data_IF_493000926780
#
_entry.id   IF_493000926780
#
_cell.length_a   1.000
_cell.length_b   1.000
_cell.length_c   1.000
_cell.angle_alpha   90.00
_cell.angle_beta   90.00
_cell.angle_gamma   90.00
#
_symmetry.space_group_name_H-M   'P 1'
#
loop_
_entity.id
_entity.type
_entity.pdbx_description
1 polymer ?
#
# COMPACT_ATOMS: atom_id res chain seq x y z
N UNK A 1 2.74 -3.61 13.40
CA UNK A 1 1.79 -2.17 13.30
C UNK A 1 2.44 -0.87 12.58
N UNK A 2 2.43 -0.82 11.45
CA UNK A 2 2.93 -0.15 10.61
C UNK A 2 3.27 1.75 11.27
N UNK A 3 1.85 1.80 11.76
CA UNK A 3 2.06 3.23 12.56
C UNK A 3 3.13 3.44 14.06
N UNK A 4 3.30 2.11 14.43
CA UNK A 4 4.25 2.33 15.67
C UNK A 4 5.59 2.17 15.37
N UNK A 5 6.16 1.83 14.10
CA UNK A 5 7.35 1.38 13.52
C UNK A 5 7.53 2.94 12.67
N UNK A 6 7.05 3.40 12.23
CA UNK A 6 7.18 4.27 11.12
C UNK A 6 6.46 5.87 11.11
N UNK A 7 5.64 5.68 12.25
CA UNK A 7 5.23 7.15 12.53
C UNK A 7 3.93 7.30 11.75
N UNK A 8 3.51 8.39 12.21
CA UNK A 8 1.73 8.99 11.37
C UNK A 8 2.14 9.61 9.96
N UNK A 9 3.23 9.75 9.74
CA UNK A 9 3.43 10.65 8.27
C UNK A 9 3.66 9.38 7.35
N UNK A 10 4.49 8.94 7.50
CA UNK A 10 4.49 7.69 6.89
C UNK A 10 3.72 6.61 6.36
N UNK A 11 2.67 6.36 7.43
CA UNK A 11 1.79 5.89 7.12
C UNK A 11 0.55 6.18 6.46
N UNK A 12 0.17 7.61 6.81
CA UNK A 12 -1.01 7.97 6.45
C UNK A 12 -0.15 8.12 4.92
N UNK A 13 0.44 8.44 4.22
CA UNK A 13 1.60 8.60 3.14
C UNK A 13 0.94 7.22 2.34
N UNK A 14 1.64 5.72 3.02
CA UNK A 14 0.84 4.53 2.26
C UNK A 14 -0.30 4.46 2.16
N UNK A 15 -0.94 4.89 3.36
CA UNK A 15 -2.44 4.42 3.18
C UNK A 15 -3.12 5.26 1.95
N UNK A 16 -2.59 6.48 1.45
CA UNK A 16 -3.22 7.45 0.26
C UNK A 16 -3.02 6.68 -0.26
N UNK A 17 -1.33 6.19 -1.12
CA UNK A 17 -1.28 6.07 -2.01
C UNK A 17 -1.76 4.46 -2.29
N UNK A 18 -2.56 4.05 -1.17
CA UNK A 18 -2.86 2.24 -1.47
C UNK A 18 -4.27 2.76 -2.12
N UNK A 19 -4.81 3.53 -1.78
CA UNK A 19 -6.50 3.90 -2.09
C UNK A 19 -6.72 3.63 -3.08
N UNK A 20 -6.03 3.98 -4.48
CA UNK A 20 -5.96 3.60 -5.44
C UNK A 20 -6.26 2.07 -6.00
N UNK A 21 -4.95 1.46 -5.47
CA UNK A 21 -4.97 0.27 -6.19
C UNK A 21 -6.19 -0.42 -4.88
N UNK A 22 -6.57 0.06 -3.51
CA UNK A 22 -7.25 -1.01 -3.22
C UNK A 22 -8.63 -0.40 -4.13
N UNK A 23 -9.34 0.60 -4.66
CA UNK A 23 -10.80 0.91 -5.60
C UNK A 23 -10.35 0.32 -6.61
N UNK A 24 -9.13 -0.34 -7.63
CA UNK A 24 -9.13 -0.61 -8.34
C UNK A 24 -8.83 -2.71 -8.27
N UNK A 25 -9.12 -2.56 -7.28
CA UNK A 25 -8.70 -4.11 -6.93
C UNK A 25 -7.04 -4.91 -7.26
N UNK A 26 -6.42 -3.65 -6.94
CA UNK A 26 -4.91 -4.34 -7.44
C UNK A 26 -4.42 -4.70 -5.59
N UNK A 27 -5.08 -4.13 -4.69
CA UNK A 27 -4.87 -4.26 -3.34
C UNK A 27 -5.96 -4.74 -2.92
N UNK A 28 -5.76 -5.53 -1.35
CA UNK A 28 -6.77 -5.69 -0.97
C UNK A 28 -6.84 -5.43 0.61
N UNK A 29 -7.55 -5.48 1.48
CA UNK A 29 -7.10 -5.42 3.10
C UNK A 29 -7.58 -6.67 4.14
N UNK A 30 -6.80 -7.69 4.50
CA UNK A 30 -6.98 -8.70 5.45
C UNK A 30 -6.35 -8.25 6.96
N UNK A 31 -7.09 -8.32 7.78
CA UNK A 31 -6.33 -8.06 8.89
C UNK A 31 -5.91 -6.91 9.23
N UNK A 32 -6.21 -5.65 8.90
CA UNK A 32 -5.05 -5.19 8.98
C UNK A 32 -3.91 -4.26 8.33
N UNK A 33 -3.76 -5.86 7.00
CA UNK A 33 -2.34 -6.09 6.33
C UNK A 33 -2.98 -5.38 4.54
N UNK A 34 -1.52 -4.77 3.70
CA UNK A 34 -2.36 -4.47 2.58
C UNK A 34 -2.05 -5.64 2.08
N UNK A 35 -2.22 -6.57 1.07
CA UNK A 35 -1.99 -7.55 0.11
C UNK A 35 -2.18 -7.23 -1.29
N UNK A 36 -1.25 -7.57 -2.40
CA UNK A 36 -1.10 -7.60 -3.67
C UNK A 36 -2.83 -8.63 -3.86
N UNK A 37 -3.71 -8.71 -4.61
CA UNK A 37 -4.21 -9.22 -5.53
C UNK A 37 -3.38 -10.06 -6.34
N UNK A 38 -4.00 -10.81 -7.44
CA UNK A 38 -3.70 -11.72 -8.53
C UNK A 38 -3.17 -10.67 -9.35
N UNK A 39 -4.79 -9.57 -9.78
CA UNK A 39 -4.03 -8.97 -10.73
C UNK A 39 -2.83 -8.11 -10.08
N UNK A 40 -2.88 -7.54 -8.87
CA UNK A 40 -1.71 -6.36 -8.88
C UNK A 40 -0.51 -6.86 -8.82
N UNK A 41 -0.11 -8.49 -8.67
CA UNK A 41 0.86 -8.94 -8.39
C UNK A 41 1.94 -8.85 -10.04
N UNK A 42 1.31 -8.52 -10.96
CA UNK A 42 1.60 -8.39 -12.12
C UNK A 42 2.73 -6.62 -12.55
N UNK A 43 1.69 -5.52 -11.70
CA UNK A 43 2.53 -4.55 -11.47
C UNK A 43 2.95 -3.79 -10.56
N UNK A 44 3.26 -5.31 -9.43
CA UNK A 44 3.78 -5.41 -8.16
C UNK A 44 5.10 -4.28 -7.26
N UNK A 45 6.01 -3.94 -8.76
CA UNK A 45 7.24 -2.95 -8.51
C UNK A 45 6.79 -1.75 -8.41
N UNK A 46 5.22 -1.63 -9.40
CA UNK A 46 5.03 -0.22 -9.44
C UNK A 46 4.19 0.58 -8.37
N UNK A 47 3.01 -0.64 -7.69
CA UNK A 47 2.39 -0.26 -6.74
C UNK A 47 3.76 -0.57 -5.43
N UNK A 48 4.42 -0.92 -5.11
CA UNK A 48 5.69 -0.73 -4.24
C UNK A 48 6.09 0.59 -4.11
N UNK A 49 6.25 0.83 -5.48
CA UNK A 49 6.93 2.09 -5.48
C UNK A 49 6.44 3.14 -5.18
N UNK A 50 5.48 3.30 -5.71
CA UNK A 50 4.21 4.47 -5.06
C UNK A 50 3.66 4.15 -3.81
N UNK A 51 3.80 3.51 -2.82
CA UNK A 51 3.90 2.69 -1.09
C UNK A 51 5.08 3.28 -0.70
N UNK A 52 6.27 3.44 -1.14
CA UNK A 52 7.12 3.79 -0.53
C UNK A 52 7.48 5.26 -0.88
N UNK A 53 7.66 6.24 0.48
CA UNK A 53 8.18 7.48 0.46
C UNK A 53 9.36 7.42 0.18
N UNK A 54 10.39 7.80 -1.28
CA UNK A 54 11.55 8.21 -1.51
C UNK A 54 12.43 9.97 -1.38
N UNK A 55 12.71 9.81 -0.45
CA UNK A 55 13.41 11.41 -0.22
C UNK A 55 14.31 11.77 -1.54
#
# INVERSE_FOLDING_TARGET
NLRKLFGEELYRYCLENAEKYLTGHLLSIDQNTLMLTREGIFISDGIMSDLMWVK
#
